data_IF_770762922496
#
_entry.id   IF_770762922496
#
_cell.length_a   1.000
_cell.length_b   1.000
_cell.length_c   1.000
_cell.angle_alpha   90.00
_cell.angle_beta   90.00
_cell.angle_gamma   90.00
#
_symmetry.space_group_name_H-M   'P 1'
#
loop_
_entity.id
_entity.type
_entity.pdbx_description
1 polymer ?
#
# COMPACT_ATOMS: atom_id res chain seq x y z
N UNK A 1 0.10 3.35 -24.18
CA UNK A 1 -0.69 2.55 -23.22
C UNK A 1 0.56 1.35 -22.82
N UNK A 2 0.02 1.67 -20.75
CA UNK A 2 0.87 0.65 -20.29
C UNK A 2 0.53 -0.53 -20.18
N UNK A 3 1.72 -0.94 -21.00
CA UNK A 3 1.28 -2.69 -20.84
C UNK A 3 1.98 -3.00 -19.50
N UNK A 4 1.20 -3.21 -18.47
CA UNK A 4 1.30 -3.47 -17.28
C UNK A 4 1.88 -5.10 -17.12
N UNK A 5 3.08 -5.40 -17.47
CA UNK A 5 4.17 -6.85 -17.31
C UNK A 5 3.04 -7.43 -15.93
N UNK A 6 2.88 -8.67 -16.44
CA UNK A 6 2.83 -9.29 -15.13
C UNK A 6 3.55 -9.56 -13.96
N UNK A 7 4.61 -9.10 -13.68
CA UNK A 7 5.30 -9.12 -13.23
C UNK A 7 5.17 -8.02 -12.40
N UNK A 8 4.37 -6.89 -12.67
CA UNK A 8 3.97 -6.37 -11.91
C UNK A 8 2.61 -6.18 -10.72
N UNK A 9 2.20 -7.51 -11.23
CA UNK A 9 1.00 -7.54 -10.44
C UNK A 9 1.78 -8.24 -8.87
N UNK A 10 2.43 -9.17 -9.30
CA UNK A 10 3.39 -9.94 -8.47
C UNK A 10 4.66 -9.20 -7.53
N UNK A 11 4.99 -8.60 -7.84
CA UNK A 11 6.31 -7.73 -7.75
C UNK A 11 5.66 -6.53 -6.50
N UNK A 12 4.51 -6.35 -7.15
CA UNK A 12 4.24 -4.49 -6.41
C UNK A 12 2.54 -4.87 -5.91
N UNK A 13 1.84 -5.05 -6.62
CA UNK A 13 0.20 -5.05 -6.46
C UNK A 13 -0.20 -6.41 -5.37
N UNK A 14 0.60 -7.31 -5.32
CA UNK A 14 0.71 -8.24 -4.04
C UNK A 14 1.05 -7.45 -2.70
N UNK A 15 2.19 -7.04 -2.65
CA UNK A 15 2.94 -6.52 -1.35
C UNK A 15 2.19 -5.40 -0.77
N UNK A 16 1.87 -4.92 -2.32
CA UNK A 16 1.12 -3.32 -1.55
C UNK A 16 -0.39 -3.51 -1.08
N UNK A 17 -0.95 -4.58 -1.27
CA UNK A 17 -2.28 -5.12 -0.95
C UNK A 17 -2.38 -5.59 0.28
N UNK A 18 -0.95 -5.81 0.73
CA UNK A 18 -0.14 -6.67 2.06
C UNK A 18 -0.10 -5.52 3.17
N UNK A 19 0.42 -4.93 2.45
CA UNK A 19 0.99 -3.55 3.42
C UNK A 19 -0.23 -2.60 3.67
N UNK A 20 -1.06 -2.42 2.97
CA UNK A 20 -2.41 -1.24 3.19
C UNK A 20 -3.53 -2.16 4.28
N UNK A 21 -3.54 -3.81 3.98
CA UNK A 21 -4.30 -4.22 5.48
C UNK A 21 -3.53 -3.96 6.60
N UNK A 22 -2.23 -4.27 6.36
CA UNK A 22 -1.61 -4.45 7.64
C UNK A 22 -1.48 -3.16 8.39
N UNK A 23 -1.36 -2.14 7.44
CA UNK A 23 -1.42 -0.71 7.83
C UNK A 23 -2.80 -0.45 8.69
N UNK A 24 -3.96 -0.65 8.16
CA UNK A 24 -5.12 -0.98 9.05
C UNK A 24 -5.41 -1.60 10.17
N UNK A 25 -5.36 -3.04 10.56
CA UNK A 25 -4.97 -3.79 11.29
C UNK A 25 -3.99 -2.54 12.27
N UNK A 26 -3.38 -2.11 12.13
CA UNK A 26 -1.73 -1.52 12.54
C UNK A 26 -2.46 -0.20 13.16
N UNK A 27 -2.86 0.73 12.59
CA UNK A 27 -3.36 1.87 13.41
C UNK A 27 -5.08 1.86 13.78
N UNK A 28 -5.42 0.96 13.40
CA UNK A 28 -7.16 0.71 13.90
C UNK A 28 -6.95 -0.06 15.41
N UNK A 29 -5.25 -0.46 15.62
CA UNK A 29 -4.98 -1.81 16.98
C UNK A 29 -5.88 -2.69 16.86
N UNK A 30 -6.35 -3.05 15.78
CA UNK A 30 -6.82 -4.17 15.95
C UNK A 30 -5.94 -5.83 15.92
N UNK A 31 -6.26 -6.70 16.75
CA UNK A 31 -5.13 -7.89 16.69
C UNK A 31 -5.76 -8.27 14.97
N UNK A 32 -4.56 -8.95 14.38
CA UNK A 32 -4.76 -9.57 13.13
C UNK A 32 -5.08 -10.41 12.92
N UNK A 33 -6.38 -10.90 12.38
CA UNK A 33 -7.18 -12.46 11.84
C UNK A 33 -6.03 -12.81 10.76
N UNK A 34 -5.26 -13.89 11.08
CA UNK A 34 -4.88 -14.53 9.72
C UNK A 34 -5.49 -14.69 8.95
N UNK A 35 -6.94 -15.51 8.88
CA UNK A 35 -7.77 -15.77 7.68
C UNK A 35 -8.34 -14.25 6.94
N UNK A 36 -8.96 -13.40 7.95
CA UNK A 36 -9.69 -12.33 7.35
C UNK A 36 -8.63 -11.40 6.49
N UNK A 37 -7.43 -11.16 7.37
CA UNK A 37 -6.13 -10.27 6.90
C UNK A 37 -5.75 -11.13 5.19
N UNK A 38 -5.12 -12.24 4.89
CA UNK A 38 -4.91 -12.69 3.74
C UNK A 38 -6.06 -12.84 2.69
N UNK A 39 -7.37 -13.13 3.40
CA UNK A 39 -8.36 -12.97 2.27
C UNK A 39 -8.40 -11.32 1.86
N UNK A 40 -7.90 -10.63 2.89
CA UNK A 40 -8.56 -9.12 2.56
C UNK A 40 -7.25 -8.54 1.70
N UNK A 41 -6.31 -8.89 2.01
CA UNK A 41 -4.79 -8.34 1.08
C UNK A 41 -4.64 -8.90 -0.47
N UNK A 42 -5.38 -10.48 -0.39
CA UNK A 42 -5.39 -10.51 -1.86
C UNK A 42 -6.07 -10.19 -2.74
N UNK A 43 -7.71 -9.72 -2.04
CA UNK A 43 -8.16 -9.72 -2.51
C UNK A 43 -8.29 -8.03 -3.51
N UNK A 44 -7.65 -7.45 -2.60
CA UNK A 44 -7.60 -5.67 -2.43
C UNK A 44 -6.14 -5.81 -3.80
N UNK A 45 -5.16 -6.84 -3.41
CA UNK A 45 -4.06 -6.57 -4.45
C UNK A 45 -4.71 -6.74 -5.82
N UNK A 46 -5.69 -7.98 -6.13
CA UNK A 46 -6.46 -8.07 -7.36
C UNK A 46 -7.29 -6.44 -7.75
N UNK A 47 -8.07 -6.31 -7.02
CA UNK A 47 -8.86 -4.95 -7.06
C UNK A 47 -7.80 -3.79 -7.62
N UNK A 48 -6.87 -3.81 -7.12
CA UNK A 48 -6.18 -2.40 -6.99
C UNK A 48 -4.82 -2.66 -8.52
N UNK A 49 -4.82 -3.94 -9.07
CA UNK A 49 -4.64 -4.30 -10.32
C UNK A 49 -5.88 -4.16 -11.47
N UNK A 50 -6.74 -4.70 -11.11
CA UNK A 50 -8.01 -4.38 -12.05
C UNK A 50 -8.31 -2.87 -12.35
N UNK A 51 -8.00 -1.97 -11.60
CA UNK A 51 -8.49 -0.90 -11.31
C UNK A 51 -7.41 0.09 -12.45
N UNK A 52 -5.86 -0.41 -12.57
CA UNK A 52 -4.72 -0.28 -13.02
C UNK A 52 -4.96 -0.40 -14.67
N UNK A 53 -6.00 -1.29 -15.31
CA UNK A 53 -6.49 -1.33 -16.11
C UNK A 53 -7.69 -0.45 -16.51
N UNK A 54 -8.05 0.31 -15.80
CA UNK A 54 -9.05 1.54 -16.46
C UNK A 54 -8.42 2.51 -17.29
N UNK A 55 -8.50 3.46 -17.79
CA UNK A 55 -8.13 4.21 -18.79
C UNK A 55 -8.01 5.28 -17.93
N UNK A 56 -7.52 5.89 -16.97
CA UNK A 56 -7.75 6.94 -16.14
C UNK A 56 -6.94 7.93 -15.73
N UNK A 57 -6.72 8.99 -15.25
CA UNK A 57 -5.81 9.22 -14.45
C UNK A 57 -5.73 8.96 -13.26
N UNK A 58 -3.97 8.83 -13.21
CA UNK A 58 -3.32 8.38 -11.87
C UNK A 58 -3.87 8.76 -10.74
N UNK A 59 -4.24 10.04 -10.68
CA UNK A 59 -4.38 10.35 -9.21
C UNK A 59 -6.32 10.16 -9.08
N UNK A 60 -7.26 9.10 -9.59
CA UNK A 60 -8.16 8.91 -9.49
C UNK A 60 -8.46 7.22 -9.22
N UNK A 61 -7.54 6.66 -9.77
CA UNK A 61 -7.00 5.36 -9.44
C UNK A 61 -7.02 5.40 -7.93
N UNK A 62 -5.85 6.38 -7.52
CA UNK A 62 -5.63 6.43 -6.08
C UNK A 62 -7.07 6.40 -4.99
N UNK A 63 -7.72 7.68 -5.35
CA UNK A 63 -8.65 7.90 -4.85
C UNK A 63 -9.83 6.36 -5.19
N UNK A 64 -10.42 5.86 -5.84
CA UNK A 64 -11.05 4.34 -6.06
C UNK A 64 -10.37 3.29 -4.89
N UNK A 65 -8.84 3.49 -5.09
CA UNK A 65 -8.37 2.53 -4.23
C UNK A 65 -8.77 2.74 -2.82
N UNK A 66 -8.64 3.99 -2.29
CA UNK A 66 -8.68 4.10 -1.27
C UNK A 66 -10.15 3.76 -0.37
N UNK A 67 -11.41 4.35 -1.29
CA UNK A 67 -12.85 3.75 -1.08
C UNK A 67 -12.85 2.42 -1.11
N UNK A 68 -12.15 1.34 -2.06
CA UNK A 68 -12.30 0.28 -1.68
C UNK A 68 -11.23 -0.79 -0.60
N UNK A 69 -10.42 -0.33 -0.36
CA UNK A 69 -9.41 -0.83 0.60
C UNK A 69 -10.33 -0.48 2.27
N UNK A 70 -11.13 0.57 2.41
CA UNK A 70 -12.05 0.97 3.40
C UNK A 70 -13.46 -0.08 3.40
N UNK A 71 -13.67 -0.37 2.45
CA UNK A 71 -15.18 -1.36 2.20
C UNK A 71 -14.87 -2.59 2.52
N UNK A 72 -13.36 -3.25 1.86
CA UNK A 72 -12.69 -4.85 2.13
C UNK A 72 -12.68 -4.33 3.81
N UNK A 73 -11.70 -3.46 4.46
CA UNK A 73 -11.53 -3.30 5.80
C UNK A 73 -13.22 -3.34 6.79
N UNK A 74 -13.66 -2.65 6.29
CA UNK A 74 -15.29 -2.82 7.18
C UNK A 74 -15.86 -4.43 7.46
N UNK A 75 -16.07 -4.76 5.62
CA UNK A 75 -16.98 -5.94 5.22
C UNK A 75 -16.12 -6.89 5.56
N UNK A 76 -14.65 -7.05 5.33
CA UNK A 76 -13.97 -8.56 5.62
C UNK A 76 -13.39 -8.33 7.43
N UNK A 77 -12.71 -7.67 7.14
CA UNK A 77 -11.53 -7.26 8.75
C UNK A 77 -13.32 -7.13 10.08
N UNK A 78 -14.03 -7.18 9.18
CA UNK A 78 -14.76 -6.37 10.36
C UNK A 78 -14.31 -4.91 11.26
N UNK A 79 -13.63 -4.27 10.67
CA UNK A 79 -12.94 -3.02 11.35
C UNK A 79 -13.89 -1.51 11.27
N UNK A 80 -14.06 -1.02 12.49
CA UNK A 80 -14.90 0.07 12.40
C UNK A 80 -14.72 1.05 11.28
N UNK A 81 -15.57 1.75 10.71
CA UNK A 81 -15.31 2.14 9.17
C UNK A 81 -14.45 3.70 9.42
N UNK A 82 -14.64 4.65 10.73
CA UNK A 82 -14.13 5.57 11.01
C UNK A 82 -12.80 5.26 11.44
N UNK A 83 -12.48 4.02 12.04
CA UNK A 83 -11.13 3.23 12.44
C UNK A 83 -10.18 3.06 10.62
N UNK A 84 -11.31 2.49 10.04
CA UNK A 84 -10.12 2.16 8.88
C UNK A 84 -10.18 3.26 7.96
N UNK A 85 -11.22 4.35 7.96
CA UNK A 85 -10.31 5.84 7.11
C UNK A 85 -9.52 6.16 7.70
N UNK A 86 -9.49 6.88 9.15
CA UNK A 86 -8.02 7.31 9.59
C UNK A 86 -6.88 6.03 9.12
N UNK A 87 -6.92 4.82 9.36
CA UNK A 87 -5.64 4.42 8.84
C UNK A 87 -5.34 4.19 7.55
N UNK A 88 -6.23 4.45 6.90
CA UNK A 88 -6.25 4.39 5.28
C UNK A 88 -5.49 5.85 4.95
N UNK A 89 -5.67 7.01 5.56
CA UNK A 89 -5.31 7.89 5.27
C UNK A 89 -3.47 8.13 5.86
N UNK A 90 -3.57 7.61 7.51
CA UNK A 90 -2.45 7.12 7.53
C UNK A 90 -1.16 6.92 6.68
N UNK A 91 -1.12 5.75 6.14
CA UNK A 91 -0.91 4.89 4.98
C UNK A 91 -0.40 5.28 4.12
N UNK A 92 -1.37 6.39 3.15
CA UNK A 92 -1.69 6.86 2.04
C UNK A 92 -0.33 8.14 1.90
N UNK A 93 -0.24 9.25 3.33
CA UNK A 93 0.53 9.61 3.92
C UNK A 93 1.89 9.29 3.84
N UNK A 94 2.19 7.94 4.36
CA UNK A 94 3.31 7.67 4.64
C UNK A 94 3.98 7.09 3.36
N UNK A 95 3.09 6.49 2.50
CA UNK A 95 3.50 6.12 1.64
C UNK A 95 3.87 6.79 0.04
N UNK A 96 3.18 7.84 -0.09
CA UNK A 96 3.62 9.36 -0.62
C UNK A 96 4.53 9.98 0.16
N UNK A 97 5.52 9.78 1.03
CA UNK A 97 6.00 10.36 1.59
C UNK A 97 7.64 9.58 1.27
N UNK A 98 7.56 8.32 1.54
CA UNK A 98 8.71 7.68 1.04
C UNK A 98 8.72 7.66 -0.13
N UNK A 99 7.18 7.27 -1.45
CA UNK A 99 7.63 7.58 -2.88
C UNK A 99 8.21 8.73 -3.08
N UNK A 100 8.30 9.94 -2.40
CA UNK A 100 8.46 11.55 -2.59
C UNK A 100 9.95 11.98 -2.21
N UNK A 101 10.43 10.88 -0.96
CA UNK A 101 11.84 11.04 -0.78
C UNK A 101 12.52 10.14 -2.06
N UNK A 102 12.30 8.87 -2.08
CA UNK A 102 13.04 8.07 -3.17
C UNK A 102 13.03 8.66 -4.44
N UNK A 103 11.98 9.16 -5.15
CA UNK A 103 12.23 9.97 -6.29
C UNK A 103 13.37 11.40 -5.66
N UNK A 104 13.19 12.17 -4.64
CA UNK A 104 14.23 13.09 -4.65
C UNK A 104 15.45 12.50 -4.46
N UNK A 105 15.94 11.49 -3.62
CA UNK A 105 17.32 10.85 -3.55
C UNK A 105 17.52 10.22 -5.10
N UNK A 106 17.00 9.84 -6.12
CA UNK A 106 17.16 9.13 -7.21
C UNK A 106 17.45 10.83 -8.04
N UNK A 107 16.79 11.89 -7.97
CA UNK A 107 17.53 12.75 -8.66
C UNK A 107 18.71 13.68 -8.03
N UNK A 108 18.93 14.05 -6.81
CA UNK A 108 19.50 14.65 -6.30
C UNK A 108 21.06 14.18 -5.76
N UNK A 109 21.31 12.39 -5.23
CA UNK A 109 21.97 11.80 -5.10
C UNK A 109 22.62 10.70 -6.68
N UNK A 110 21.95 10.30 -7.02
CA UNK A 110 22.21 9.24 -8.09
C UNK A 110 22.06 9.93 -9.27
N UNK A 111 21.84 11.34 -9.53
CA UNK A 111 21.96 12.30 -10.36
C UNK A 111 20.95 11.26 -12.16
N UNK A 112 20.35 10.59 -11.70
CA UNK A 112 19.39 9.97 -12.83
C UNK A 112 18.42 10.69 -13.67
N UNK A 113 18.13 10.80 -14.48
CA UNK A 113 16.64 11.37 -15.32
C UNK A 113 15.53 10.53 -14.81
N UNK A 114 14.61 11.24 -14.17
CA UNK A 114 13.06 10.84 -13.72
C UNK A 114 12.50 10.63 -14.79
N UNK A 115 12.70 11.39 -15.78
CA UNK A 115 11.51 10.49 -16.87
C UNK A 115 12.07 9.64 -17.94
N UNK A 116 13.49 9.51 -17.73
CA UNK A 116 13.87 8.02 -18.29
C UNK A 116 13.66 7.25 -17.98
N UNK A 117 13.77 7.16 -16.31
CA UNK A 117 13.23 5.96 -15.38
C UNK A 117 11.70 5.82 -15.66
N UNK A 118 11.16 6.84 -16.13
CA UNK A 118 9.42 6.18 -15.43
C UNK A 118 8.85 5.75 -17.16
N UNK A 119 10.17 6.32 -18.18
CA UNK A 119 9.24 5.52 -19.37
C UNK A 119 9.67 3.98 -19.53
N UNK A 120 10.68 3.02 -18.68
CA UNK A 120 10.81 2.41 -18.65
C UNK A 120 10.05 1.02 -17.55
N UNK A 121 9.24 0.64 -17.47
CA UNK A 121 8.61 -0.05 -16.56
C UNK A 121 9.20 -0.92 -15.98
N UNK A 122 10.37 -1.55 -16.39
CA UNK A 122 11.54 -2.04 -14.93
C UNK A 122 12.25 -1.54 -13.97
N UNK A 123 12.58 -0.08 -14.76
CA UNK A 123 13.33 0.64 -13.92
C UNK A 123 12.05 1.72 -12.74
N UNK A 124 11.42 1.61 -13.52
CA UNK A 124 9.99 2.28 -12.68
C UNK A 124 9.29 1.26 -11.39
N UNK A 125 9.64 0.02 -11.47
CA UNK A 125 9.75 -1.18 -10.71
C UNK A 125 10.36 -1.00 -9.50
N UNK A 126 11.90 -1.31 -10.37
CA UNK A 126 12.81 -1.14 -9.20
C UNK A 126 13.41 0.18 -8.62
N UNK A 127 13.15 0.46 -9.13
CA UNK A 127 12.85 2.33 -8.35
C UNK A 127 11.53 2.74 -7.13
N UNK A 128 10.19 1.92 -7.50
CA UNK A 128 9.28 1.87 -6.41
C UNK A 128 9.30 0.84 -5.69
N UNK A 129 10.32 -0.26 -5.73
CA UNK A 129 10.24 -1.64 -4.65
C UNK A 129 10.89 -0.86 -3.21
N UNK A 130 11.85 0.01 -3.31
CA UNK A 130 12.22 0.33 -2.38
C UNK A 130 11.30 1.28 -1.03
N UNK A 131 10.52 2.25 -1.95
CA UNK A 131 9.84 3.00 -1.03
C UNK A 131 8.39 2.24 -0.65
N UNK A 132 8.10 1.25 -0.90
CA UNK A 132 7.36 0.23 -0.36
C UNK A 132 7.52 -0.45 0.98
N UNK A 133 9.41 -1.46 0.72
CA UNK A 133 9.32 -1.99 1.69
C UNK A 133 10.03 -1.33 2.80
N UNK A 134 10.41 0.35 2.82
CA UNK A 134 10.02 0.96 3.60
C UNK A 134 8.86 1.30 4.47
N UNK A 135 7.87 1.34 3.86
CA UNK A 135 6.58 1.49 4.36
C UNK A 135 6.38 0.08 4.78
N UNK A 136 6.43 -0.88 4.35
CA UNK A 136 6.28 -2.32 5.30
C UNK A 136 6.91 -2.24 6.17
N UNK A 137 8.41 -1.88 6.84
CA UNK A 137 9.18 -1.80 7.86
C UNK A 137 8.58 -1.14 8.91
N UNK A 138 8.26 0.29 8.35
CA UNK A 138 7.51 1.43 9.63
C UNK A 138 6.45 0.63 10.08
N UNK A 139 5.60 0.31 9.31
CA UNK A 139 3.96 -0.94 9.52
C UNK A 139 4.73 -2.00 10.83
N UNK A 140 5.28 -2.36 10.13
CA UNK A 140 5.51 -3.64 11.26
C UNK A 140 6.08 -3.44 12.46
N UNK A 141 7.04 -2.69 12.53
CA UNK A 141 7.54 -1.83 13.75
C UNK A 141 6.63 -1.16 14.41
N UNK A 142 5.64 -0.81 14.08
CA UNK A 142 4.65 0.46 14.96
C UNK A 142 3.59 -0.76 15.25
N UNK A 143 3.49 -2.16 14.70
CA UNK A 143 2.48 -3.12 14.47
C UNK A 143 2.75 -3.94 16.01
N UNK A 144 4.38 -3.97 16.01
CA UNK A 144 4.94 -5.11 17.21
C UNK A 144 5.10 -4.11 18.36
N UNK A 145 5.53 -2.26 18.23
CA UNK A 145 4.99 -2.42 19.36
C UNK A 145 4.11 -1.70 20.60
N UNK A 146 2.75 -1.90 19.48
CA UNK A 146 1.35 -1.57 20.25
C UNK A 146 1.32 -3.14 20.65
N UNK A 147 1.67 -4.02 19.76
CA UNK A 147 1.61 -5.71 20.52
C UNK A 147 2.40 -5.52 21.78
N UNK A 148 3.41 -5.11 21.83
CA UNK A 148 4.29 -5.46 23.07
C UNK A 148 3.38 -4.45 24.03
N UNK A 149 2.97 -3.10 23.95
CA UNK A 149 2.24 -2.21 24.48
C UNK A 149 0.73 -3.82 25.36
N UNK A 150 0.73 -4.59 25.13
CA UNK A 150 -0.81 -5.00 24.97
C UNK A 150 -2.10 -3.97 24.73
N UNK A 151 -1.63 -2.87 23.35
CA UNK A 151 -2.89 -1.87 23.47
C UNK A 151 -3.81 -2.59 22.05
N UNK A 152 -3.74 -4.22 21.64
CA UNK A 152 -4.62 -4.63 20.52
C UNK A 152 -5.80 -5.15 21.17
N UNK A 153 -6.80 -4.26 20.55
CA UNK A 153 -8.35 -5.24 20.75
C UNK A 153 -8.54 -6.06 19.55
N UNK A 154 -9.17 -7.00 20.35
CA UNK A 154 -9.87 -8.13 19.35
C UNK A 154 -10.80 -7.57 18.86
N UNK A 155 -11.86 -8.28 17.53
CA UNK A 155 -12.75 -7.71 16.73
C UNK A 155 -13.25 -9.07 16.12
#
# INVERSE_FOLDING_TARGET
MLKLAPIEFFLRAIPEGFLFILAIYSFSKTKIDRNKYISASLLYGIVVYSVRFLPISYGVHSIMNISIVIFISAKINKIDIIDSIKAVIAIFIIQFATEGISIFIIQNIMQRDTNYIFNDPILKVLYGVPSLFIAIFIVIVYYLILKKKGKLKNV
#
